data_IF_849108470169
#
_entry.id   IF_849108470169
#
_cell.length_a   1.000
_cell.length_b   1.000
_cell.length_c   1.000
_cell.angle_alpha   90.00
_cell.angle_beta   90.00
_cell.angle_gamma   90.00
#
_symmetry.space_group_name_H-M   'P 1'
#
loop_
_entity.id
_entity.type
_entity.pdbx_description
1 polymer ?
#
# COMPACT_ATOMS: atom_id res chain seq x y z
N UNK A 1 -19.37 5.24 -0.29
CA UNK A 1 -19.18 5.35 -2.18
C UNK A 1 -18.16 5.65 -2.05
N UNK A 2 -17.44 6.37 -1.58
CA UNK A 2 -16.25 6.66 -2.48
C UNK A 2 -14.51 5.58 -1.87
N UNK A 3 -15.28 5.30 -1.02
CA UNK A 3 -14.23 3.97 -0.67
C UNK A 3 -14.42 2.40 -1.08
N UNK A 4 -15.57 2.44 -2.08
CA UNK A 4 -16.58 1.59 -2.50
C UNK A 4 -15.55 1.98 -4.23
N UNK A 5 -15.82 3.26 -4.37
CA UNK A 5 -14.78 3.54 -5.79
C UNK A 5 -13.30 3.12 -5.81
N UNK A 6 -12.66 3.95 -4.62
CA UNK A 6 -11.32 3.75 -4.22
C UNK A 6 -11.26 2.31 -4.55
N UNK A 7 -11.94 1.15 -4.01
CA UNK A 7 -11.71 -0.42 -3.79
C UNK A 7 -11.59 -0.75 -5.42
N UNK A 8 -12.87 -0.59 -6.38
CA UNK A 8 -13.39 -1.38 -7.48
C UNK A 8 -13.08 -0.62 -8.51
N UNK A 9 -13.34 1.14 -7.93
CA UNK A 9 -13.01 1.74 -9.54
C UNK A 9 -14.30 2.43 -10.32
N UNK A 10 -14.30 2.85 -11.36
CA UNK A 10 -15.60 3.14 -12.19
C UNK A 10 -16.61 1.49 -12.58
N UNK A 11 -15.98 0.30 -12.53
CA UNK A 11 -16.88 -0.88 -12.75
C UNK A 11 -17.44 -1.19 -13.73
N UNK A 12 -18.91 -1.12 -14.29
CA UNK A 12 -19.63 -0.81 -15.73
C UNK A 12 -19.68 0.36 -16.07
N UNK A 13 -19.51 1.21 -16.78
CA UNK A 13 -19.22 2.16 -18.05
C UNK A 13 -20.32 2.42 -18.60
N UNK A 14 -21.41 2.81 -18.68
CA UNK A 14 -22.29 2.95 -19.90
C UNK A 14 -22.08 4.17 -20.96
N UNK A 15 -21.37 3.64 -22.21
CA UNK A 15 -20.42 4.74 -23.34
C UNK A 15 -21.24 5.17 -23.73
N UNK A 16 -22.54 4.80 -23.95
CA UNK A 16 -23.76 5.91 -24.52
C UNK A 16 -23.80 7.15 -23.79
N UNK A 17 -23.95 7.20 -22.24
CA UNK A 17 -24.30 8.47 -21.95
C UNK A 17 -23.27 8.76 -21.18
N UNK A 18 -21.57 8.67 -21.67
CA UNK A 18 -20.73 9.07 -21.19
C UNK A 18 -19.98 10.33 -22.15
N UNK A 19 -19.96 11.25 -21.11
CA UNK A 19 -19.42 12.35 -21.73
C UNK A 19 -18.07 12.37 -22.81
N UNK A 20 -18.05 13.01 -24.05
CA UNK A 20 -16.68 12.91 -24.76
C UNK A 20 -15.14 13.20 -24.19
N UNK A 21 -14.29 12.08 -24.22
CA UNK A 21 -13.13 12.90 -23.41
C UNK A 21 -12.62 14.16 -24.15
N UNK A 22 -12.10 15.06 -23.40
CA UNK A 22 -11.66 16.64 -23.69
C UNK A 22 -10.00 16.20 -24.15
N UNK A 23 -9.36 15.15 -23.68
CA UNK A 23 -7.83 15.10 -23.42
C UNK A 23 -7.42 13.46 -24.46
N UNK A 24 -8.32 13.02 -25.09
CA UNK A 24 -8.19 11.58 -25.83
C UNK A 24 -6.42 11.62 -26.45
N UNK A 25 -5.68 12.61 -26.67
CA UNK A 25 -4.47 12.92 -27.56
C UNK A 25 -3.27 12.51 -26.17
N UNK A 26 -3.96 12.14 -25.13
CA UNK A 26 -3.21 12.07 -24.00
C UNK A 26 -3.38 11.13 -22.54
N UNK A 27 -4.99 11.92 -22.40
CA UNK A 27 -5.74 10.69 -21.05
C UNK A 27 -6.46 9.56 -21.57
N UNK A 28 -5.78 8.37 -20.83
CA UNK A 28 -6.29 7.13 -21.65
C UNK A 28 -7.90 6.61 -21.39
N UNK A 29 -8.29 6.28 -21.83
CA UNK A 29 -10.18 5.60 -21.78
C UNK A 29 -10.50 5.68 -20.73
N UNK A 30 -9.70 4.08 -20.07
CA UNK A 30 -9.96 3.88 -18.79
C UNK A 30 -9.86 5.35 -17.27
N UNK A 31 -8.78 5.68 -17.81
CA UNK A 31 -8.59 7.04 -16.81
C UNK A 31 -9.92 7.95 -17.12
N UNK A 32 -10.26 8.37 -17.95
CA UNK A 32 -11.41 8.64 -18.49
C UNK A 32 -12.70 8.02 -17.89
N UNK A 33 -12.70 7.01 -18.02
CA UNK A 33 -14.02 6.11 -17.32
C UNK A 33 -13.75 6.69 -16.01
N UNK A 34 -12.67 6.11 -15.17
CA UNK A 34 -12.59 6.38 -13.91
C UNK A 34 -13.28 7.73 -13.76
N UNK A 35 -12.79 9.13 -14.37
CA UNK A 35 -12.73 10.64 -14.27
C UNK A 35 -14.62 10.81 -14.13
N UNK A 36 -15.22 9.90 -15.33
CA UNK A 36 -16.45 10.14 -15.60
C UNK A 36 -17.62 9.45 -14.78
N UNK A 37 -17.38 8.68 -13.72
CA UNK A 37 -17.99 8.03 -12.94
C UNK A 37 -18.00 8.69 -11.59
N UNK A 38 -16.78 8.79 -11.27
CA UNK A 38 -16.50 9.86 -10.09
C UNK A 38 -16.65 10.67 -9.91
N UNK A 39 -17.23 11.59 -10.74
CA UNK A 39 -17.91 13.20 -11.04
C UNK A 39 -19.44 12.72 -10.60
N UNK A 40 -19.64 11.52 -10.01
CA UNK A 40 -21.06 11.33 -10.35
C UNK A 40 -21.70 11.53 -8.55
N UNK A 41 -20.15 11.09 -8.01
CA UNK A 41 -20.14 11.01 -6.44
C UNK A 41 -20.00 11.67 -5.59
N UNK A 42 -20.99 12.35 -4.37
CA UNK A 42 -20.74 13.59 -3.59
C UNK A 42 -19.15 13.96 -3.01
N UNK A 43 -18.96 14.78 -3.45
CA UNK A 43 -17.74 15.77 -3.36
C UNK A 43 -16.92 15.49 -4.25
N UNK A 44 -16.82 15.25 -5.65
CA UNK A 44 -16.66 14.85 -6.69
C UNK A 44 -17.26 15.52 -8.12
N UNK A 45 -18.09 16.36 -7.44
CA UNK A 45 -19.05 17.12 -8.76
C UNK A 45 -18.14 18.17 -9.56
N UNK A 46 -18.11 17.86 -10.75
CA UNK A 46 -17.79 19.06 -11.63
C UNK A 46 -16.05 18.40 -12.05
N UNK A 47 -15.48 17.84 -11.49
CA UNK A 47 -14.16 17.13 -12.22
C UNK A 47 -14.31 17.21 -13.64
N UNK A 48 -15.30 16.50 -14.28
CA UNK A 48 -15.34 16.07 -15.68
C UNK A 48 -15.36 17.54 -16.27
N UNK A 49 -15.98 18.36 -15.80
CA UNK A 49 -16.27 20.21 -16.29
C UNK A 49 -14.91 20.90 -16.07
N UNK A 50 -13.67 20.38 -14.96
CA UNK A 50 -12.63 20.63 -14.67
C UNK A 50 -11.69 20.04 -15.99
N UNK A 51 -11.84 18.84 -16.03
CA UNK A 51 -10.93 18.37 -17.07
C UNK A 51 -11.20 19.28 -18.92
N UNK A 52 -13.12 19.43 -18.90
CA UNK A 52 -13.17 20.07 -19.99
C UNK A 52 -12.44 21.65 -20.19
N UNK A 53 -12.21 22.54 -18.93
CA UNK A 53 -11.73 23.89 -18.91
C UNK A 53 -10.02 23.57 -18.27
N UNK A 54 -9.51 22.63 -18.12
CA UNK A 54 -8.30 23.18 -17.15
C UNK A 54 -7.32 21.79 -18.30
N UNK A 55 -8.19 21.30 -19.09
CA UNK A 55 -6.96 19.86 -19.56
C UNK A 55 -5.50 19.93 -19.83
N UNK A 56 -5.07 21.29 -19.91
CA UNK A 56 -3.59 21.03 -20.12
C UNK A 56 -2.96 21.31 -18.53
N UNK A 57 -3.51 21.49 -17.93
CA UNK A 57 -3.25 21.71 -16.40
C UNK A 57 -2.74 19.73 -15.64
N UNK A 58 -4.21 19.37 -15.86
CA UNK A 58 -4.33 18.29 -15.46
C UNK A 58 -3.42 17.17 -16.23
N UNK A 59 -2.61 17.67 -17.31
CA UNK A 59 -1.68 17.07 -18.39
C UNK A 59 -0.52 17.29 -17.72
N UNK A 60 -0.12 18.38 -17.41
CA UNK A 60 0.74 18.75 -16.44
C UNK A 60 1.40 18.00 -15.80
N UNK A 61 -0.26 17.61 -14.21
CA UNK A 61 0.44 17.17 -13.45
C UNK A 61 0.37 15.55 -13.40
N UNK A 62 -0.63 15.11 -14.33
CA UNK A 62 -0.67 13.99 -15.12
C UNK A 62 0.81 13.24 -15.16
N UNK A 63 1.22 13.92 -15.96
CA UNK A 63 2.97 14.07 -16.94
C UNK A 63 4.03 13.88 -15.79
N UNK A 64 3.53 14.53 -14.43
CA UNK A 64 4.49 14.71 -13.47
C UNK A 64 5.24 13.05 -12.84
N UNK A 65 6.45 13.29 -12.69
CA UNK A 65 7.04 11.95 -11.62
C UNK A 65 6.28 11.85 -10.58
N UNK A 66 5.73 12.76 -9.55
CA UNK A 66 5.75 12.83 -8.00
C UNK A 66 3.86 13.05 -8.20
N UNK A 67 3.35 13.06 -8.60
CA UNK A 67 1.66 14.11 -8.86
C UNK A 67 0.83 13.98 -7.21
N UNK A 68 1.60 12.76 -6.61
CA UNK A 68 1.10 12.83 -5.46
C UNK A 68 1.35 13.94 -4.32
N UNK A 69 2.29 14.37 -4.78
CA UNK A 69 3.06 15.73 -3.83
C UNK A 69 3.07 16.95 -4.28
N UNK A 70 2.25 17.14 -5.36
CA UNK A 70 1.84 18.53 -6.72
C UNK A 70 0.69 18.59 -6.07
N UNK A 71 0.47 19.96 -6.12
CA UNK A 71 -1.18 20.48 -6.35
C UNK A 71 -1.84 19.87 -7.82
N UNK A 72 -2.99 19.85 -7.20
CA UNK A 72 -3.49 19.23 -8.46
C UNK A 72 -4.39 20.66 -8.97
N UNK A 73 -4.44 20.71 -10.24
CA UNK A 73 -5.53 22.12 -11.20
C UNK A 73 -6.88 22.39 -10.10
N UNK A 74 -6.42 23.87 -10.23
CA UNK A 74 -7.59 24.83 -9.78
C UNK A 74 -7.61 24.30 -8.43
N UNK A 75 -8.55 24.25 -7.78
CA UNK A 75 -9.45 24.12 -6.43
C UNK A 75 -9.24 22.57 -5.72
N UNK A 76 -9.19 21.88 -6.53
CA UNK A 76 -9.18 20.54 -6.23
C UNK A 76 -7.85 19.73 -4.90
N UNK A 77 -7.17 20.21 -5.02
CA UNK A 77 -5.99 20.44 -3.83
C UNK A 77 -6.64 20.62 -2.64
N UNK A 78 -7.61 21.85 -2.42
CA UNK A 78 -8.12 22.75 -1.40
C UNK A 78 -9.65 22.07 -1.02
N UNK A 79 -10.34 21.94 -1.98
CA UNK A 79 -11.59 21.17 -1.56
C UNK A 79 -12.03 19.91 -1.28
N UNK A 80 -11.06 19.61 -2.11
CA UNK A 80 -10.88 17.63 -1.39
C UNK A 80 -10.58 16.82 0.01
N UNK A 81 -10.99 16.30 0.38
CA UNK A 81 -10.07 15.67 1.30
C UNK A 81 -9.78 14.62 1.11
N UNK A 82 -8.47 14.54 1.91
CA UNK A 82 -7.34 13.46 2.09
C UNK A 82 -7.62 11.76 1.34
N UNK A 83 -9.34 11.92 1.36
CA UNK A 83 -9.19 10.53 0.72
C UNK A 83 -9.70 10.19 -0.63
N UNK A 84 -10.43 11.94 -0.85
CA UNK A 84 -10.80 12.18 -2.03
C UNK A 84 -9.38 12.48 -3.17
N UNK A 85 -8.66 13.52 -2.18
CA UNK A 85 -6.94 13.00 -3.23
C UNK A 85 -6.68 11.91 -3.90
N UNK A 86 -6.58 11.51 -3.09
CA UNK A 86 -6.68 9.26 -2.95
C UNK A 86 -7.01 8.70 -4.29
N UNK A 87 -8.17 9.27 -4.46
CA UNK A 87 -9.71 8.34 -5.52
C UNK A 87 -8.85 9.12 -6.52
N UNK A 88 -8.97 10.35 -6.70
CA UNK A 88 -8.04 11.14 -8.05
C UNK A 88 -6.91 10.57 -8.47
N UNK A 89 -6.16 10.24 -7.22
CA UNK A 89 -4.70 10.03 -7.91
C UNK A 89 -4.96 8.19 -8.11
N UNK A 90 -5.88 7.55 -7.41
CA UNK A 90 -6.19 5.79 -8.32
C UNK A 90 -6.71 6.33 -9.59
N UNK A 91 -7.87 7.19 -10.01
CA UNK A 91 -8.54 7.31 -11.35
C UNK A 91 -7.48 7.59 -12.04
N UNK A 92 -6.17 8.95 -11.67
CA UNK A 92 -5.63 9.11 -13.32
C UNK A 92 -4.34 8.34 -13.04
N UNK A 93 -3.65 8.09 -11.85
CA UNK A 93 -2.22 7.58 -11.71
C UNK A 93 -2.03 6.20 -10.61
N UNK A 94 -2.84 5.53 -10.76
CA UNK A 94 -2.81 4.31 -10.36
C UNK A 94 -1.27 3.26 -9.41
N UNK A 95 -0.02 3.92 -11.09
CA UNK A 95 1.10 3.31 -10.69
C UNK A 95 1.33 4.37 -9.39
N UNK A 96 1.04 5.58 -9.17
CA UNK A 96 1.30 6.71 -7.77
C UNK A 96 0.75 6.11 -6.81
N UNK A 97 -0.34 5.07 -6.53
CA UNK A 97 -1.31 4.79 -5.59
C UNK A 97 -0.78 4.37 -4.06
N UNK A 98 0.53 3.69 -4.19
CA UNK A 98 1.36 3.46 -3.26
C UNK A 98 1.84 4.86 -2.44
N UNK A 99 2.31 5.36 -2.93
CA UNK A 99 3.02 6.73 -2.51
C UNK A 99 1.76 7.88 -1.98
N UNK A 100 0.88 7.83 -2.41
CA UNK A 100 0.00 8.15 -2.19
C UNK A 100 -1.17 7.80 -0.93
N UNK A 101 -1.38 6.79 -1.15
CA UNK A 101 -1.57 5.71 0.06
C UNK A 101 -0.72 5.86 1.62
N UNK A 102 0.43 5.88 1.01
CA UNK A 102 1.98 5.86 2.47
C UNK A 102 1.56 6.90 2.89
N UNK A 103 1.51 8.35 2.26
CA UNK A 103 1.35 9.75 2.40
C UNK A 103 0.18 9.81 3.45
N UNK A 104 -0.87 9.35 2.52
CA UNK A 104 -2.60 9.41 3.17
C UNK A 104 -1.94 8.64 5.00
N UNK A 105 -1.62 7.54 4.81
CA UNK A 105 -0.88 6.86 6.05
C UNK A 105 -0.54 7.54 7.54
N UNK A 106 0.48 7.73 6.43
CA UNK A 106 1.70 8.88 7.61
C UNK A 106 0.77 10.10 8.59
N UNK A 107 0.29 11.00 7.50
CA UNK A 107 -0.66 11.78 8.00
C UNK A 107 -2.01 11.94 8.54
N UNK A 108 -2.72 10.07 8.72
CA UNK A 108 -3.74 10.11 9.54
C UNK A 108 -3.33 9.77 10.85
N UNK A 109 -2.22 8.98 10.51
CA UNK A 109 -2.42 7.57 11.67
C UNK A 109 -0.77 7.58 12.36
N UNK A 110 0.54 8.48 11.58
CA UNK A 110 1.43 8.24 11.75
C UNK A 110 2.39 7.74 11.10
N UNK A 111 3.46 8.22 10.70
CA UNK A 111 4.62 7.68 9.64
C UNK A 111 5.27 6.30 10.23
N UNK A 112 5.12 5.88 10.90
CA UNK A 112 5.69 4.68 12.28
C UNK A 112 4.92 3.72 11.30
N UNK A 113 3.44 3.83 10.75
CA UNK A 113 3.07 2.39 9.86
C UNK A 113 3.08 2.66 8.67
N UNK A 114 4.34 3.64 8.29
CA UNK A 114 4.26 3.15 6.62
C UNK A 114 5.93 2.64 6.41
N UNK A 115 6.75 3.56 7.36
CA UNK A 115 8.05 3.09 7.79
C UNK A 115 8.34 1.98 8.21
N UNK A 116 8.70 0.55 7.68
CA UNK A 116 8.98 -0.67 8.24
C UNK A 116 10.01 -0.32 9.55
N UNK A 117 9.38 -1.21 10.10
CA UNK A 117 10.27 -1.26 12.00
C UNK A 117 11.39 -1.47 12.24
N UNK A 118 12.32 -0.96 12.50
CA UNK A 118 13.84 -1.98 12.52
C UNK A 118 13.48 -3.13 13.32
N UNK A 119 13.91 -4.41 12.83
CA UNK A 119 14.27 -5.69 13.02
C UNK A 119 15.13 -5.95 14.63
N UNK A 120 14.65 -6.35 15.74
CA UNK A 120 15.65 -5.97 16.89
C UNK A 120 15.09 -7.65 17.42
N UNK A 121 15.99 -8.65 17.11
CA UNK A 121 15.78 -9.87 17.84
C UNK A 121 15.65 -10.27 18.66
N UNK A 122 16.08 -9.24 19.74
CA UNK A 122 15.63 -9.50 20.97
C UNK A 122 14.42 -9.01 21.93
N UNK A 123 14.29 -8.01 21.44
CA UNK A 123 13.31 -7.35 21.76
C UNK A 123 11.62 -8.54 21.37
N UNK A 124 11.66 -9.27 20.17
CA UNK A 124 10.86 -10.03 19.66
C UNK A 124 11.22 -11.26 20.34
N UNK A 125 12.19 -11.71 21.24
CA UNK A 125 12.26 -12.99 22.29
C UNK A 125 11.65 -12.43 23.61
N UNK A 126 11.84 -10.98 23.98
CA UNK A 126 11.23 -11.12 25.12
C UNK A 126 9.91 -10.91 25.32
N UNK A 127 9.36 -10.31 23.63
CA UNK A 127 7.67 -10.44 24.00
C UNK A 127 6.97 -11.76 23.68
N UNK A 128 8.07 -12.81 23.68
CA UNK A 128 7.41 -14.31 23.63
C UNK A 128 7.60 -14.99 24.91
N UNK A 129 7.07 -16.20 24.81
CA UNK A 129 6.77 -17.02 25.86
C UNK A 129 7.17 -18.99 25.63
N UNK A 130 7.41 -19.87 26.63
CA UNK A 130 7.16 -21.40 25.95
C UNK A 130 6.15 -21.72 25.56
N UNK A 131 4.93 -20.84 25.60
CA UNK A 131 3.35 -21.36 25.20
C UNK A 131 3.02 -20.08 23.23
N UNK A 132 4.24 -18.97 22.97
CA UNK A 132 4.14 -18.67 22.27
C UNK A 132 5.31 -18.80 21.13
N UNK A 133 5.19 -19.23 20.40
CA UNK A 133 6.68 -19.87 19.13
C UNK A 133 6.93 -19.16 18.47
N UNK A 134 8.17 -18.48 18.45
CA UNK A 134 8.66 -17.29 17.11
C UNK A 134 9.06 -18.36 15.85
N UNK A 135 8.21 -17.68 14.70
CA UNK A 135 8.62 -18.12 13.55
C UNK A 135 8.87 -17.00 12.83
N UNK A 136 9.95 -17.38 11.66
CA UNK A 136 10.45 -16.87 11.64
C UNK A 136 10.28 -16.88 9.73
N UNK A 137 10.08 -15.90 9.24
CA UNK A 137 9.58 -15.97 7.39
C UNK A 137 10.72 -15.44 6.71
N UNK A 138 11.41 -16.07 6.15
CA UNK A 138 12.57 -15.30 5.48
C UNK A 138 12.65 -15.51 3.88
N UNK A 139 13.07 -14.24 3.94
CA UNK A 139 13.35 -13.92 2.12
C UNK A 139 14.58 -14.61 1.56
N UNK A 140 14.51 -15.45 -0.02
CA UNK A 140 15.88 -15.98 -0.23
C UNK A 140 17.09 -14.85 0.17
N UNK A 141 18.02 -15.81 0.58
CA UNK A 141 19.19 -15.37 1.27
C UNK A 141 19.19 -15.02 2.83
N UNK A 142 18.72 -14.81 3.35
CA UNK A 142 18.45 -14.39 4.70
C UNK A 142 18.37 -15.46 5.95
N UNK A 143 19.35 -15.39 6.41
CA UNK A 143 19.77 -16.54 7.71
C UNK A 143 19.60 -15.84 8.55
N UNK A 144 18.32 -15.97 10.18
CA UNK A 144 18.74 -15.51 11.12
C UNK A 144 19.39 -16.31 12.15
N UNK A 145 20.02 -17.77 11.79
CA UNK A 145 20.54 -18.32 12.67
C UNK A 145 21.77 -18.07 13.47
N UNK A 146 22.77 -17.12 13.17
CA UNK A 146 23.44 -16.47 13.12
C UNK A 146 23.20 -15.52 14.43
N UNK A 147 22.39 -14.73 14.32
CA UNK A 147 21.69 -13.81 15.34
C UNK A 147 21.08 -14.81 16.63
N UNK A 148 20.29 -15.59 16.64
CA UNK A 148 19.59 -16.47 16.92
C UNK A 148 20.77 -17.23 18.51
N UNK A 149 21.88 -17.16 17.74
CA UNK A 149 22.86 -18.27 18.41
C UNK A 149 23.56 -17.10 19.13
N UNK A 150 23.70 -15.92 18.50
CA UNK A 150 24.51 -14.78 19.44
C UNK A 150 24.05 -14.35 20.61
N UNK A 151 22.56 -14.29 20.21
CA UNK A 151 21.50 -13.93 21.32
C UNK A 151 21.43 -15.10 22.54
N UNK A 152 21.22 -16.12 22.14
CA UNK A 152 21.16 -17.46 23.21
C UNK A 152 22.23 -17.08 23.83
N UNK A 153 23.51 -17.06 23.25
CA UNK A 153 24.68 -16.99 24.09
C UNK A 153 25.02 -15.65 25.46
N UNK A 154 24.36 -14.59 24.98
CA UNK A 154 24.17 -13.26 26.01
C UNK A 154 23.27 -13.53 26.51
N UNK A 155 22.43 -14.60 26.35
CA UNK A 155 21.21 -14.82 27.58
C UNK A 155 21.48 -16.23 28.14
N UNK A 156 22.59 -16.75 28.06
CA UNK A 156 23.40 -17.97 28.37
C UNK A 156 21.89 -19.40 28.59
N UNK A 157 21.10 -18.90 27.37
CA UNK A 157 20.22 -20.57 26.69
C UNK A 157 21.00 -21.14 25.54
N UNK A 158 20.21 -22.38 26.04
CA UNK A 158 20.82 -23.26 25.21
C UNK A 158 19.86 -23.44 23.65
N UNK A 159 20.47 -23.42 22.52
CA UNK A 159 20.30 -23.91 21.63
C UNK A 159 19.83 -24.82 20.89
N UNK A 160 19.21 -25.73 20.50
CA UNK A 160 19.11 -26.55 19.76
C UNK A 160 18.36 -26.81 18.50
N UNK A 161 19.44 -26.98 17.13
CA UNK A 161 18.81 -27.04 16.09
C UNK A 161 18.59 -28.19 15.60
N UNK A 162 17.46 -28.35 14.61
CA UNK A 162 17.29 -29.40 13.96
C UNK A 162 16.67 -28.96 12.05
N UNK A 163 17.78 -29.21 11.42
CA UNK A 163 17.27 -29.17 10.05
C UNK A 163 15.90 -29.88 9.43
N UNK A 164 15.06 -29.35 9.50
CA UNK A 164 14.08 -30.12 8.82
C UNK A 164 14.68 -30.55 6.97
N UNK A 165 14.24 -32.07 6.87
CA UNK A 165 14.44 -32.53 6.06
C UNK A 165 13.97 -34.17 6.16
N UNK A 166 14.11 -34.88 4.32
CA UNK A 166 13.38 -35.66 4.42
C UNK A 166 13.57 -36.93 5.70
N UNK A 167 12.71 -37.26 6.44
CA UNK A 167 12.85 -38.27 7.65
C UNK A 167 13.08 -38.03 9.25
N UNK A 168 13.23 -36.05 9.00
CA UNK A 168 13.66 -35.07 10.10
C UNK A 168 12.12 -34.89 11.38
N UNK A 169 11.14 -34.98 10.78
CA UNK A 169 10.08 -35.04 12.07
C UNK A 169 10.22 -35.50 12.96
N UNK A 170 9.84 -37.10 12.86
CA UNK A 170 10.12 -37.35 14.44
C UNK A 170 11.17 -37.02 15.64
N UNK A 171 12.50 -36.33 14.88
CA UNK A 171 13.34 -36.21 16.19
C UNK A 171 12.92 -34.90 16.26
N UNK A 172 12.50 -33.70 15.07
CA UNK A 172 11.99 -32.08 15.44
C UNK A 172 10.87 -32.30 16.76
N UNK A 173 9.62 -33.38 16.52
CA UNK A 173 9.06 -33.74 17.83
C UNK A 173 9.49 -33.92 19.29
N UNK A 174 10.51 -34.66 19.15
CA UNK A 174 11.51 -35.01 20.47
C UNK A 174 11.69 -34.32 21.22
N UNK A 175 12.73 -33.08 19.90
CA UNK A 175 13.10 -32.03 20.78
C UNK A 175 11.92 -30.81 21.62
N UNK A 176 10.75 -30.89 20.70
CA UNK A 176 9.70 -30.00 21.42
C UNK A 176 9.18 -31.07 22.65
N UNK A 177 9.59 -32.16 22.97
CA UNK A 177 8.91 -32.73 23.90
C UNK A 177 9.57 -33.01 24.68
N UNK A 178 10.93 -32.99 24.89
CA UNK A 178 12.13 -33.08 25.95
C UNK A 178 12.58 -31.19 26.21
N UNK A 179 12.44 -30.43 25.41
CA UNK A 179 12.45 -29.11 25.79
C UNK A 179 12.22 -28.14 26.62
#
# INVERSE_FOLDING_TARGET
EEFNFFSLGAGLVDRLLQKKNPAEDWLPAVAWDNITEIDKLPGFQGIVSSFEQMHRDWKVWFMSGKPEAENMPGDWSIKSSELQKLCLLKALRSDRLLFGAAKFIAMNIGPEFVDPPSFELKSVYESSNCKTPLIFVLSPGVDPTAGILQLAGQLGQKVENCALGQGQAPTAVRMIEEG
#
